data_IF_031545906524
#
_entry.id   IF_031545906524
#
_cell.length_a   1.000
_cell.length_b   1.000
_cell.length_c   1.000
_cell.angle_alpha   90.00
_cell.angle_beta   90.00
_cell.angle_gamma   90.00
#
_symmetry.space_group_name_H-M   'P 1'
#
loop_
_entity.id
_entity.type
_entity.pdbx_description
1 polymer ?
#
# COMPACT_ATOMS: atom_id res chain seq x y z
N UNK A 1 -30.15 -7.96 13.44
CA UNK A 1 -28.93 -7.66 13.51
C UNK A 1 -28.12 -8.14 12.21
N UNK A 2 -28.59 -9.23 11.21
CA UNK A 2 -28.09 -10.00 10.20
C UNK A 2 -27.67 -8.52 9.35
N UNK A 3 -28.47 -7.85 8.99
CA UNK A 3 -28.47 -7.32 7.88
C UNK A 3 -27.61 -5.85 8.00
N UNK A 4 -26.78 -5.49 9.35
CA UNK A 4 -26.16 -4.41 9.95
C UNK A 4 -24.26 -5.31 9.69
N UNK A 5 -24.65 -6.59 9.87
CA UNK A 5 -23.32 -7.41 9.61
C UNK A 5 -23.42 -7.70 8.18
N UNK A 6 -23.63 -7.98 7.13
CA UNK A 6 -23.86 -7.81 5.50
C UNK A 6 -23.26 -6.36 4.83
N UNK A 7 -23.95 -5.34 5.48
CA UNK A 7 -22.85 -4.14 5.07
C UNK A 7 -22.28 -3.99 5.68
N UNK A 8 -21.51 -3.92 6.71
CA UNK A 8 -20.01 -3.58 7.20
C UNK A 8 -18.85 -4.86 6.50
N UNK A 9 -19.21 -5.69 6.38
CA UNK A 9 -18.65 -7.19 5.34
C UNK A 9 -18.59 -6.44 3.92
N UNK A 10 -19.32 -6.35 3.77
CA UNK A 10 -19.08 -5.33 2.10
C UNK A 10 -18.10 -4.31 2.04
N UNK A 11 -18.47 -2.97 3.06
CA UNK A 11 -17.58 -2.21 3.32
C UNK A 11 -15.61 -2.55 3.07
N UNK A 12 -15.74 -3.40 3.81
CA UNK A 12 -14.22 -3.99 4.00
C UNK A 12 -13.64 -4.48 3.07
N UNK A 13 -14.49 -5.11 2.30
CA UNK A 13 -14.20 -5.57 1.08
C UNK A 13 -13.71 -4.76 0.29
N UNK A 14 -14.64 -3.76 0.12
CA UNK A 14 -14.74 -2.64 -1.04
C UNK A 14 -13.55 -1.66 -0.81
N UNK A 15 -13.06 -1.40 0.98
CA UNK A 15 -12.16 -0.72 1.35
C UNK A 15 -11.02 -1.48 0.74
N UNK A 16 -10.30 -2.70 0.97
CA UNK A 16 -9.56 -3.47 0.86
C UNK A 16 -8.88 -3.67 -0.95
N UNK A 17 -10.16 -4.04 -1.29
CA UNK A 17 -9.81 -3.75 -3.29
C UNK A 17 -9.86 -2.36 -3.74
N UNK A 18 -9.75 -1.28 -2.96
CA UNK A 18 -9.13 0.34 -3.08
C UNK A 18 -8.20 0.24 -2.88
N UNK A 19 -7.27 -0.01 -1.69
CA UNK A 19 -6.36 -0.43 -1.54
C UNK A 19 -5.27 -1.16 -2.38
N UNK A 20 -5.51 -2.00 -3.23
CA UNK A 20 -4.70 -2.68 -4.10
C UNK A 20 -4.83 -2.10 -5.63
N UNK A 21 -5.66 -1.50 -5.75
CA UNK A 21 -6.09 -0.40 -6.85
C UNK A 21 -5.05 0.66 -6.52
N UNK A 22 -4.41 1.59 -5.31
CA UNK A 22 -4.10 2.55 -5.02
C UNK A 22 -2.94 2.57 -4.69
N UNK A 23 -2.19 1.12 -4.02
CA UNK A 23 -0.73 0.95 -3.59
C UNK A 23 -0.31 -0.01 -4.67
N UNK A 24 -0.85 -1.38 -4.38
CA UNK A 24 -0.20 -1.91 -6.01
C UNK A 24 -0.48 -1.83 -7.04
N UNK A 25 -1.44 -1.67 -8.17
CA UNK A 25 -1.37 -1.29 -9.15
C UNK A 25 -0.55 -0.41 -9.69
N UNK A 26 0.06 1.11 -8.99
CA UNK A 26 0.72 1.89 -9.40
C UNK A 26 2.29 1.44 -9.26
N UNK A 27 2.81 0.81 -8.29
CA UNK A 27 3.77 0.10 -7.95
C UNK A 27 4.44 -0.74 -9.18
N UNK A 28 3.15 -2.07 -9.51
CA UNK A 28 3.65 -2.73 -10.65
C UNK A 28 3.68 -2.39 -11.81
N UNK A 29 3.13 -0.94 -12.07
CA UNK A 29 3.11 -0.61 -13.68
C UNK A 29 4.11 0.43 -13.81
N UNK A 30 4.07 1.77 -13.00
CA UNK A 30 4.82 3.35 -12.80
C UNK A 30 6.17 2.82 -13.31
N UNK A 31 7.11 1.81 -12.24
CA UNK A 31 8.65 1.32 -12.31
C UNK A 31 8.65 0.95 -14.09
N UNK A 32 7.71 -0.14 -14.12
CA UNK A 32 7.74 -0.46 -15.36
C UNK A 32 7.98 0.61 -16.41
N UNK A 33 7.02 1.34 -16.88
CA UNK A 33 6.48 2.06 -17.51
C UNK A 33 7.88 3.43 -17.50
N UNK A 34 8.20 3.88 -16.56
CA UNK A 34 9.44 5.14 -16.31
C UNK A 34 10.67 4.91 -16.21
N UNK A 35 11.00 3.78 -15.64
CA UNK A 35 12.38 3.12 -14.75
C UNK A 35 13.10 1.72 -15.69
N UNK A 36 12.34 1.41 -16.10
CA UNK A 36 12.99 -0.13 -16.17
C UNK A 36 13.58 0.19 -18.11
N UNK A 37 13.67 1.27 -18.05
CA UNK A 37 14.19 1.30 -19.94
C UNK A 37 12.89 0.62 -20.83
N UNK A 38 12.09 0.18 -20.37
CA UNK A 38 11.32 -0.37 -21.78
C UNK A 38 10.35 0.48 -22.80
N UNK A 39 9.95 1.29 -21.34
CA UNK A 39 8.94 2.21 -22.31
C UNK A 39 9.12 3.30 -22.77
N UNK A 40 9.98 4.08 -21.95
CA UNK A 40 11.10 5.35 -21.06
C UNK A 40 12.46 4.50 -21.41
N UNK A 41 13.16 5.13 -22.67
CA UNK A 41 14.76 4.64 -22.53
C UNK A 41 15.78 5.17 -21.70
N UNK A 42 16.50 4.45 -20.95
CA UNK A 42 17.20 4.72 -19.84
C UNK A 42 17.62 5.73 -19.79
N UNK A 43 18.29 6.39 -21.34
CA UNK A 43 19.23 7.22 -21.11
C UNK A 43 17.76 8.38 -21.12
N UNK A 44 17.09 8.17 -21.02
CA UNK A 44 15.81 9.66 -21.20
C UNK A 44 15.39 9.58 -19.85
N UNK A 45 16.53 10.15 -18.85
CA UNK A 45 16.20 10.29 -17.24
C UNK A 45 15.18 11.24 -16.62
N UNK A 46 14.29 12.08 -17.77
CA UNK A 46 13.48 12.95 -17.24
C UNK A 46 12.10 11.88 -16.94
N UNK A 47 12.41 10.67 -17.45
CA UNK A 47 11.27 9.41 -16.77
C UNK A 47 11.51 9.39 -15.60
N UNK A 48 12.49 9.01 -15.01
CA UNK A 48 13.14 9.25 -13.50
C UNK A 48 11.93 10.62 -12.41
N UNK A 49 12.06 11.24 -13.10
CA UNK A 49 11.60 12.66 -12.22
C UNK A 49 9.97 12.55 -12.53
N UNK A 50 9.21 12.51 -13.61
CA UNK A 50 8.14 11.97 -14.17
C UNK A 50 7.62 10.87 -13.22
N UNK A 51 8.19 10.30 -12.62
CA UNK A 51 7.82 8.98 -12.04
C UNK A 51 7.76 9.64 -10.48
N UNK A 52 8.36 10.16 -9.75
CA UNK A 52 8.14 10.85 -8.99
C UNK A 52 6.99 11.67 -8.61
N UNK A 53 6.61 12.55 -9.65
CA UNK A 53 5.66 13.61 -10.28
C UNK A 53 4.18 12.87 -10.02
N UNK A 54 4.07 11.58 -10.46
CA UNK A 54 2.78 11.08 -10.50
C UNK A 54 2.48 10.36 -9.24
N UNK A 55 3.89 9.50 -8.90
CA UNK A 55 3.83 8.52 -7.57
C UNK A 55 3.44 9.21 -6.22
N UNK A 56 4.18 10.47 -6.01
CA UNK A 56 3.77 11.01 -4.56
C UNK A 56 2.21 11.32 -4.73
N UNK A 57 1.54 12.03 -5.49
CA UNK A 57 0.27 12.29 -5.27
C UNK A 57 -0.64 10.68 -5.06
N UNK A 58 -0.16 9.84 -5.75
CA UNK A 58 -0.69 8.25 -5.53
C UNK A 58 -0.23 8.03 -4.39
N UNK A 59 0.81 8.14 -3.70
CA UNK A 59 0.94 7.75 -2.59
C UNK A 59 0.31 8.46 -1.78
N UNK A 60 -0.40 9.89 -1.49
CA UNK A 60 -0.77 10.97 -0.72
C UNK A 60 -2.53 10.18 -0.73
N UNK A 61 -2.60 9.94 -1.62
CA UNK A 61 -4.05 9.06 -2.08
C UNK A 61 -4.23 7.74 -0.65
N UNK A 62 -3.50 7.18 -1.26
CA UNK A 62 -2.70 6.07 -0.79
C UNK A 62 -2.76 6.24 0.82
N UNK A 63 -2.38 7.01 1.38
CA UNK A 63 -1.71 7.23 2.88
C UNK A 63 -2.87 7.81 3.33
N UNK A 64 -3.84 8.58 2.53
CA UNK A 64 -5.16 9.17 2.84
C UNK A 64 -6.08 8.15 2.96
N UNK A 65 -6.37 7.03 2.21
CA UNK A 65 -6.96 5.91 2.37
C UNK A 65 -6.83 4.95 3.76
N UNK A 66 -5.46 4.39 3.54
CA UNK A 66 -5.45 4.00 4.83
C UNK A 66 -5.79 4.48 6.03
N UNK A 67 -5.41 6.01 6.26
CA UNK A 67 -5.68 6.57 7.54
C UNK A 67 -7.29 6.67 7.76
N UNK A 68 -8.46 6.65 6.54
CA UNK A 68 -9.64 6.65 6.68
C UNK A 68 -9.68 5.27 7.40
N UNK A 69 -9.11 4.36 6.60
CA UNK A 69 -9.53 2.88 6.72
C UNK A 69 -9.19 2.41 8.79
N UNK A 70 -8.10 2.58 8.91
CA UNK A 70 -8.02 2.85 10.70
C UNK A 70 -8.47 3.13 11.48
N UNK A 71 -9.76 4.30 10.95
CA UNK A 71 -10.77 5.47 11.35
C UNK A 71 -12.33 4.31 11.72
N UNK A 72 -12.47 2.98 10.40
CA UNK A 72 -13.26 2.56 10.19
C UNK A 72 -13.59 0.88 11.66
N UNK A 73 -15.05 0.99 11.78
CA UNK A 73 -14.88 0.39 12.98
C UNK A 73 -14.57 -1.16 12.56
N UNK A 74 -13.45 -1.76 12.83
CA UNK A 74 -13.03 -3.08 12.41
C UNK A 74 -12.40 -3.51 13.68
N UNK A 75 -11.46 -4.95 13.50
CA UNK A 75 -11.49 -5.62 14.17
C UNK A 75 -9.68 -4.97 14.69
N UNK A 76 -9.26 -5.19 15.83
CA UNK A 76 -7.98 -4.89 16.12
C UNK A 76 -6.77 -5.32 15.55
N UNK A 77 -6.64 -6.61 14.92
CA UNK A 77 -5.87 -6.90 14.28
C UNK A 77 -5.25 -6.15 12.71
N UNK A 78 -6.51 -6.10 12.04
CA UNK A 78 -6.94 -5.04 10.85
C UNK A 78 -6.14 -3.67 11.26
N UNK A 79 -6.56 -3.41 12.07
CA UNK A 79 -6.51 -1.87 12.15
C UNK A 79 -4.76 -1.99 12.59
N UNK A 80 -4.22 -2.76 13.45
CA UNK A 80 -2.51 -2.62 13.52
C UNK A 80 -1.70 -2.49 12.49
N UNK A 81 -2.51 -3.59 11.49
CA UNK A 81 -2.08 -3.40 10.06
C UNK A 81 -1.86 -2.67 9.28
N UNK A 82 -2.96 -1.94 8.99
CA UNK A 82 -3.38 -0.49 8.24
C UNK A 82 -2.45 0.01 9.09
N UNK A 83 -2.01 0.22 10.45
CA UNK A 83 -1.73 1.48 11.42
C UNK A 83 0.03 1.30 10.60
N UNK A 84 0.73 0.28 10.76
CA UNK A 84 1.76 -0.12 10.40
C UNK A 84 1.66 0.50 9.17
N UNK A 85 0.84 -0.31 7.68
CA UNK A 85 0.55 0.44 6.49
C UNK A 85 1.25 1.85 6.29
N UNK A 86 0.45 2.68 7.43
CA UNK A 86 0.35 4.09 7.24
C UNK A 86 1.81 4.80 7.15
N UNK A 87 2.80 3.81 8.95
CA UNK A 87 4.19 3.98 8.81
C UNK A 87 4.90 3.22 7.41
N UNK A 88 4.76 2.76 6.89
CA UNK A 88 5.65 2.22 5.79
C UNK A 88 5.06 3.44 4.98
N UNK A 89 3.90 3.79 4.59
CA UNK A 89 3.49 4.98 3.30
C UNK A 89 4.21 5.93 3.39
N UNK A 90 4.26 6.51 4.99
CA UNK A 90 5.24 7.80 5.70
C UNK A 90 6.24 7.73 5.25
N UNK A 91 7.28 6.85 5.51
CA UNK A 91 8.50 6.25 4.94
C UNK A 91 8.68 6.51 3.76
N UNK A 92 7.65 5.75 2.99
CA UNK A 92 7.51 5.96 1.47
C UNK A 92 7.74 7.50 0.58
N UNK A 93 6.45 8.19 1.24
CA UNK A 93 6.52 9.67 1.26
C UNK A 93 7.81 10.26 1.13
N UNK A 94 8.23 10.31 2.65
CA UNK A 94 9.34 10.91 3.18
C UNK A 94 10.30 10.81 1.68
N UNK A 95 10.37 9.32 1.44
CA UNK A 95 12.29 9.06 0.33
C UNK A 95 11.42 9.51 -0.83
N UNK A 96 10.44 9.62 -1.39
CA UNK A 96 9.77 9.99 -2.64
C UNK A 96 10.36 11.62 -2.86
N UNK A 97 9.35 12.07 -1.44
CA UNK A 97 9.81 13.63 -1.84
C UNK A 97 11.03 14.08 -1.56
N UNK A 98 12.27 13.40 -0.81
CA UNK A 98 13.67 13.40 -0.61
C UNK A 98 14.39 13.20 -1.76
N UNK A 99 14.39 12.12 -2.80
CA UNK A 99 14.30 11.67 -3.80
C UNK A 99 14.40 13.03 -4.81
N UNK A 100 12.96 12.98 -5.26
CA UNK A 100 12.06 14.44 -6.02
C UNK A 100 13.17 15.49 -5.42
N UNK A 101 13.53 16.23 -4.48
CA UNK A 101 14.29 17.42 -3.84
C UNK A 101 16.32 16.83 -4.55
N UNK A 102 16.36 15.89 -4.39
CA UNK A 102 17.77 15.52 -5.08
C UNK A 102 17.64 15.68 -6.17
N UNK A 103 16.46 15.12 -7.10
CA UNK A 103 16.92 15.49 -8.58
C UNK A 103 16.43 16.78 -9.63
N UNK A 104 15.43 17.18 -8.37
CA UNK A 104 15.41 19.19 -8.95
C UNK A 104 16.46 19.94 -8.38
N UNK A 105 17.32 19.44 -7.36
CA UNK A 105 18.87 20.19 -7.26
C UNK A 105 19.84 20.03 -8.11
N UNK A 106 19.78 18.56 -8.63
CA UNK A 106 20.22 18.02 -9.54
C UNK A 106 20.38 18.73 -11.35
N UNK A 107 19.46 19.16 -11.46
CA UNK A 107 18.60 19.86 -12.52
C UNK A 107 17.81 19.22 -13.40
N UNK A 108 16.30 18.73 -12.41
CA UNK A 108 15.43 18.28 -12.05
C UNK A 108 15.01 16.92 -13.82
N UNK A 109 14.70 17.49 -15.37
CA UNK A 109 14.51 16.93 -16.33
C UNK A 109 15.95 16.45 -17.18
N UNK A 110 16.84 17.39 -16.77
CA UNK A 110 18.25 17.25 -17.29
C UNK A 110 19.38 17.02 -16.35
N UNK A 111 18.54 15.89 -15.00
CA UNK A 111 19.71 15.82 -14.35
C UNK A 111 20.86 14.96 -14.37
N UNK A 112 21.98 15.06 -14.32
CA UNK A 112 23.32 13.74 -14.76
C UNK A 112 22.66 12.32 -14.42
N UNK A 113 23.46 11.43 -15.05
CA UNK A 113 23.15 10.08 -14.47
C UNK A 113 23.61 9.82 -13.10
N UNK A 114 24.84 10.62 -12.52
CA UNK A 114 25.76 10.81 -11.51
C UNK A 114 24.55 10.76 -9.67
N UNK A 115 23.36 11.15 -10.59
CA UNK A 115 22.43 11.18 -9.34
C UNK A 115 21.94 9.80 -9.06
N UNK A 116 22.08 9.25 -9.59
CA UNK A 116 21.88 7.24 -9.53
C UNK A 116 22.94 7.03 -8.46
N UNK A 117 24.07 7.59 -8.14
CA UNK A 117 25.09 7.04 -7.82
C UNK A 117 25.44 7.94 -6.02
N UNK A 118 24.37 9.44 -6.25
CA UNK A 118 24.43 10.58 -5.26
C UNK A 118 24.58 10.26 -3.54
N UNK A 119 25.00 10.51 -2.85
CA UNK A 119 24.39 9.79 -1.93
C UNK A 119 22.91 10.29 -1.01
N UNK A 120 22.81 11.86 -1.29
CA UNK A 120 20.96 11.81 -1.14
C UNK A 120 20.11 11.21 -1.56
N UNK A 121 20.15 10.86 -3.20
CA UNK A 121 19.05 10.48 -3.87
C UNK A 121 19.36 9.15 -3.45
N UNK A 122 20.14 8.06 -3.01
CA UNK A 122 20.30 6.79 -2.66
C UNK A 122 20.07 6.48 -1.49
N UNK A 123 20.01 7.52 -0.34
CA UNK A 123 19.85 7.53 0.68
C UNK A 123 18.14 7.88 1.23
N UNK A 124 17.15 8.38 0.20
CA UNK A 124 15.93 8.64 0.53
C UNK A 124 15.20 7.50 -0.24
N UNK A 125 15.91 7.09 -1.60
CA UNK A 125 15.58 5.69 -2.08
C UNK A 125 15.24 4.45 -1.14
N UNK A 126 16.34 4.36 -0.34
CA UNK A 126 15.99 3.44 0.57
C UNK A 126 14.61 3.19 1.74
N UNK A 127 14.09 4.45 2.03
CA UNK A 127 12.97 4.70 2.74
C UNK A 127 11.86 4.83 1.32
N UNK A 128 11.84 5.50 0.46
CA UNK A 128 11.51 5.39 -0.89
C UNK A 128 10.53 3.70 -1.23
N UNK A 129 11.80 2.81 -1.38
CA UNK A 129 11.49 1.81 -2.10
C UNK A 129 11.25 0.46 -0.54
N UNK A 130 11.77 0.35 0.59
CA UNK A 130 11.56 -0.17 2.07
C UNK A 130 10.17 0.24 2.30
N UNK A 131 9.68 1.41 2.37
CA UNK A 131 7.93 2.13 2.33
C UNK A 131 7.51 1.43 1.68
N UNK A 132 8.16 1.15 0.34
CA UNK A 132 6.51 0.53 -0.12
C UNK A 132 6.36 -0.60 -0.47
N UNK A 133 7.44 -1.49 -0.38
CA UNK A 133 7.49 -3.27 -0.44
C UNK A 133 7.43 -3.95 1.02
N UNK A 134 7.34 -2.92 1.82
CA UNK A 134 7.02 -3.38 3.59
C UNK A 134 5.59 -3.04 3.37
N UNK A 135 4.50 -2.12 2.87
CA UNK A 135 3.03 -1.95 2.38
C UNK A 135 2.72 -2.40 1.61
N UNK A 136 3.51 -3.30 0.77
CA UNK A 136 2.89 -4.21 -0.28
C UNK A 136 3.09 -5.93 0.49
N UNK A 137 3.56 -5.85 1.07
CA UNK A 137 3.84 -7.26 1.87
C UNK A 137 2.76 -7.05 3.04
N UNK A 138 2.56 -6.27 3.91
CA UNK A 138 1.16 -5.94 4.67
C UNK A 138 0.01 -5.72 4.21
N UNK A 139 -0.18 -5.58 2.85
CA UNK A 139 -1.49 -5.54 2.02
C UNK A 139 -2.08 -7.00 2.02
N UNK A 140 -0.91 -7.90 1.31
CA UNK A 140 -0.57 -9.00 1.47
C UNK A 140 -1.79 -9.28 2.83
N UNK A 141 -0.94 -9.26 3.87
CA UNK A 141 -1.66 -9.93 5.42
C UNK A 141 -2.38 -9.27 5.44
N UNK A 142 -2.86 -8.05 4.97
CA UNK A 142 -4.54 -7.37 5.42
C UNK A 142 -5.39 -8.27 5.03
N UNK A 143 -5.20 -8.44 4.00
CA UNK A 143 -6.30 -9.54 2.80
C UNK A 143 -6.17 -10.75 3.19
N UNK A 144 -5.36 -11.41 3.38
CA UNK A 144 -5.30 -12.79 4.22
C UNK A 144 -5.88 -12.66 5.48
N UNK A 145 -5.71 -12.09 6.45
CA UNK A 145 -6.19 -11.47 7.48
C UNK A 145 -7.59 -11.43 7.69
N UNK A 146 -8.10 -10.60 6.52
CA UNK A 146 -9.71 -10.47 6.01
C UNK A 146 -9.99 -11.50 5.78
N UNK A 147 -9.52 -11.99 4.82
CA UNK A 147 -10.28 -13.35 4.48
C UNK A 147 -10.27 -14.25 5.83
N UNK A 148 -9.81 -14.65 6.52
CA UNK A 148 -9.26 -15.79 7.46
C UNK A 148 -10.22 -15.60 8.56
N UNK A 149 -10.55 -14.13 8.72
CA UNK A 149 -11.68 -13.32 9.62
C UNK A 149 -13.17 -13.79 9.01
N UNK A 150 -13.04 -13.34 8.06
CA UNK A 150 -14.77 -13.47 7.36
C UNK A 150 -14.54 -15.16 7.09
N UNK A 151 -14.00 -15.98 6.73
CA UNK A 151 -14.15 -17.33 6.61
C UNK A 151 -14.28 -18.29 8.34
N UNK A 152 -13.89 -17.94 9.43
CA UNK A 152 -13.93 -18.19 11.02
C UNK A 152 -14.91 -17.72 11.17
N UNK A 153 -15.91 -16.54 11.02
CA UNK A 153 -17.46 -15.79 11.34
C UNK A 153 -18.39 -16.62 10.50
N UNK A 154 -18.09 -17.64 9.16
CA UNK A 154 -18.98 -18.66 8.67
C UNK A 154 -18.85 -19.73 9.08
N UNK A 155 -18.16 -20.46 9.53
CA UNK A 155 -18.10 -21.33 10.21
C UNK A 155 -19.64 -21.48 11.27
N UNK A 156 -20.21 -22.45 10.89
CA UNK A 156 -20.71 -22.91 11.79
C UNK A 156 -20.53 -22.92 13.13
N UNK A 157 -20.92 -22.62 14.07
CA UNK A 157 -20.33 -23.56 15.60
C UNK A 157 -21.35 -24.69 15.79
N UNK A 158 -20.55 -25.50 15.25
CA UNK A 158 -20.83 -26.75 15.53
C UNK A 158 -21.62 -27.43 17.06
N UNK A 159 -22.62 -26.30 17.77
CA UNK A 159 -23.02 -26.91 18.84
C UNK A 159 -23.35 -28.04 19.30
N UNK A 160 -21.55 -28.88 19.33
CA UNK A 160 -22.46 -30.28 19.97
C UNK A 160 -23.37 -30.60 20.71
N UNK A 161 -24.46 -30.64 21.52
CA UNK A 161 -25.34 -30.14 22.19
C UNK A 161 -26.87 -30.99 21.94
N UNK A 162 -27.19 -31.95 21.45
CA UNK A 162 -28.12 -32.45 21.94
C UNK A 162 -28.14 -34.39 22.81
N UNK A 163 -27.54 -33.81 23.66
CA UNK A 163 -27.99 -35.03 24.92
C UNK A 163 -29.54 -35.70 24.20
N UNK A 164 -29.25 -37.05 23.99
CA UNK A 164 -31.16 -37.23 23.97
C UNK A 164 -31.48 -37.62 25.32
N UNK A 165 -32.61 -37.19 26.22
CA UNK A 165 -32.80 -37.22 27.36
C UNK A 165 -34.01 -38.40 26.99
N UNK A 166 -33.53 -39.40 27.78
CA UNK A 166 -34.16 -40.79 28.06
C UNK A 166 -35.41 -40.39 28.71
N UNK A 167 -37.02 -40.02 27.68
CA UNK A 167 -37.76 -40.86 28.81
C UNK A 167 -38.46 -42.23 28.25
#
# INVERSE_FOLDING_TARGET
>A
MVAIQRTRTSSSVVGIARLWLLMFVPFAVLPFVFISGKVVPDSALWGHAVFHLIYLPILAVGWWALWRFVREPSNLALRVIVALMLLCQTSGLFGHAGELVAVVQGGFFSAPYSIWSENPHMFFAMFALGGIMASELLLIVLTVTAAVQRLLRRSPRVTGGQAPTSA
#
